data_IF_212555193247
#
_entry.id   IF_212555193247
#
_cell.length_a   1.000
_cell.length_b   1.000
_cell.length_c   1.000
_cell.angle_alpha   90.00
_cell.angle_beta   90.00
_cell.angle_gamma   90.00
#
_symmetry.space_group_name_H-M   'P 1'
#
loop_
_entity.id
_entity.type
_entity.pdbx_description
1 polymer ?
#
# COMPACT_ATOMS: atom_id res chain seq x y z
N UNK A 1 -30.65 14.73 27.84
CA UNK A 1 -30.54 14.82 26.17
C UNK A 1 -30.19 13.07 25.89
N UNK A 2 -30.29 12.54 24.62
CA UNK A 2 -30.32 11.14 24.14
C UNK A 2 -29.55 11.73 23.21
N UNK A 3 -27.83 11.21 23.43
CA UNK A 3 -26.47 10.85 22.46
C UNK A 3 -26.77 10.23 21.32
N UNK A 4 -27.85 10.69 20.42
CA UNK A 4 -28.26 9.96 19.28
C UNK A 4 -26.63 8.45 18.63
N UNK A 5 -26.87 7.33 18.79
CA UNK A 5 -25.88 6.63 18.26
C UNK A 5 -24.95 6.73 17.21
N UNK A 6 -23.63 7.17 17.04
CA UNK A 6 -22.99 6.96 16.00
C UNK A 6 -23.21 6.42 14.71
N UNK A 7 -24.32 6.53 14.09
CA UNK A 7 -24.23 5.94 12.44
C UNK A 7 -22.91 5.55 12.16
N UNK A 8 -22.53 4.19 12.17
CA UNK A 8 -21.44 3.36 12.28
C UNK A 8 -21.44 3.97 10.11
N UNK A 9 -20.39 4.67 9.87
CA UNK A 9 -20.57 4.85 8.22
C UNK A 9 -20.36 3.32 7.90
N UNK A 10 -21.72 2.71 6.95
CA UNK A 10 -21.32 1.86 6.38
C UNK A 10 -20.35 2.67 5.28
N UNK A 11 -19.17 1.70 5.14
CA UNK A 11 -18.35 2.04 3.65
C UNK A 11 -19.39 2.03 2.21
N UNK A 12 -19.40 2.82 1.83
CA UNK A 12 -20.21 2.57 0.16
C UNK A 12 -19.82 0.90 -0.38
N UNK A 13 -20.82 0.41 -0.58
CA UNK A 13 -20.81 -0.71 -1.73
C UNK A 13 -20.04 -0.12 -2.45
N UNK A 14 -18.28 -0.57 -2.68
CA UNK A 14 -17.63 -0.31 -4.28
C UNK A 14 -18.18 -1.59 -4.87
N UNK A 15 -18.07 -1.15 -6.28
CA UNK A 15 -19.22 -2.52 -6.86
C UNK A 15 -17.82 -3.79 -7.12
N UNK A 16 -18.95 -4.89 -6.99
CA UNK A 16 -17.82 -6.19 -6.73
C UNK A 16 -16.70 -6.37 -7.50
N UNK A 17 -17.18 -6.37 -9.36
CA UNK A 17 -15.65 -6.09 -10.35
C UNK A 17 -14.39 -5.69 -9.83
N UNK A 18 -14.84 -4.06 -9.04
CA UNK A 18 -13.83 -3.20 -8.77
C UNK A 18 -13.01 -3.54 -7.41
N UNK A 19 -14.11 -4.24 -6.32
CA UNK A 19 -13.24 -5.19 -5.97
C UNK A 19 -12.52 -6.31 -5.77
N UNK A 20 -12.76 -7.02 -6.84
CA UNK A 20 -11.81 -8.07 -7.21
C UNK A 20 -11.08 -7.75 -8.08
N UNK A 21 -10.95 -6.60 -9.43
CA UNK A 21 -9.60 -6.08 -9.77
C UNK A 21 -8.88 -5.92 -8.87
N UNK A 22 -9.48 -4.89 -7.62
CA UNK A 22 -8.47 -4.39 -6.66
C UNK A 22 -7.53 -5.34 -5.74
N UNK A 23 -8.17 -6.42 -5.41
CA UNK A 23 -7.72 -8.18 -4.83
C UNK A 23 -6.69 -8.58 -5.92
N UNK A 24 -7.23 -8.59 -6.79
CA UNK A 24 -6.14 -9.21 -8.16
C UNK A 24 -4.84 -8.68 -8.09
N UNK A 25 -5.20 -6.92 -8.50
CA UNK A 25 -3.92 -6.54 -8.48
C UNK A 25 -2.95 -6.30 -7.24
N UNK A 26 -3.77 -6.32 -6.02
CA UNK A 26 -2.99 -6.83 -4.82
C UNK A 26 -2.52 -7.86 -4.60
N UNK A 27 -3.19 -8.63 -5.10
CA UNK A 27 -2.02 -10.20 -4.74
C UNK A 27 -1.07 -10.50 -6.29
N UNK A 28 -0.91 -9.73 -6.65
CA UNK A 28 0.54 -9.86 -7.84
C UNK A 28 1.30 -9.05 -6.87
N UNK A 29 0.82 -7.81 -6.50
CA UNK A 29 1.68 -6.81 -5.87
C UNK A 29 2.69 -7.89 -4.50
N UNK A 30 1.40 -8.82 -3.61
CA UNK A 30 1.88 -9.85 -2.65
C UNK A 30 3.11 -10.49 -3.08
N UNK A 31 2.50 -11.46 -4.15
CA UNK A 31 3.86 -12.10 -4.97
C UNK A 31 4.74 -11.74 -5.30
N UNK A 32 5.09 -10.20 -5.96
CA UNK A 32 6.07 -9.75 -5.71
C UNK A 32 7.02 -9.43 -4.36
N UNK A 33 6.26 -9.06 -3.82
CA UNK A 33 6.49 -8.93 -2.24
C UNK A 33 7.09 -9.81 -2.13
N UNK A 34 6.74 -11.29 -1.98
CA UNK A 34 7.52 -12.38 -1.71
C UNK A 34 8.16 -12.83 -2.29
N UNK A 35 8.68 -12.62 -3.57
CA UNK A 35 9.89 -12.80 -4.65
C UNK A 35 11.10 -12.09 -4.21
N UNK A 36 10.55 -10.79 -3.84
CA UNK A 36 11.88 -10.01 -3.13
C UNK A 36 12.68 -10.13 -1.79
N UNK A 37 11.20 -10.78 -1.00
CA UNK A 37 11.79 -11.22 0.68
C UNK A 37 12.88 -12.17 0.15
N UNK A 38 12.22 -13.34 -0.83
CA UNK A 38 12.86 -14.87 -1.29
C UNK A 38 14.81 -14.45 -1.75
N UNK A 39 14.85 -13.41 -2.05
CA UNK A 39 15.95 -12.50 -3.19
C UNK A 39 16.63 -12.37 -2.18
N UNK A 40 16.14 -11.18 -1.64
CA UNK A 40 16.72 -10.51 -0.07
C UNK A 40 17.51 -11.87 1.10
N UNK A 41 16.52 -12.73 1.34
CA UNK A 41 17.17 -14.05 2.02
C UNK A 41 18.03 -14.38 1.66
N UNK A 42 18.13 -14.82 0.71
CA UNK A 42 19.50 -15.75 -0.52
C UNK A 42 20.45 -15.04 -0.81
N UNK A 43 20.36 -13.53 -0.19
CA UNK A 43 22.09 -12.44 -0.44
C UNK A 43 22.40 -12.95 1.01
N UNK A 44 21.57 -12.45 2.13
CA UNK A 44 21.88 -12.62 3.43
C UNK A 44 22.56 -13.81 3.68
N UNK A 45 21.90 -15.29 3.25
CA UNK A 45 22.39 -16.31 2.96
C UNK A 45 24.05 -16.45 2.55
N UNK A 46 24.25 -16.06 1.23
CA UNK A 46 25.17 -16.31 0.80
C UNK A 46 26.35 -15.30 0.84
N UNK A 47 26.07 -14.05 1.13
CA UNK A 47 27.01 -13.36 1.69
C UNK A 47 26.18 -12.40 2.77
N UNK A 48 26.73 -12.86 4.11
CA UNK A 48 26.77 -11.76 5.30
C UNK A 48 26.82 -10.73 5.88
N UNK A 49 28.36 -10.13 5.02
CA UNK A 49 28.52 -9.04 4.89
C UNK A 49 28.47 -7.84 4.71
N UNK A 50 26.93 -8.53 3.43
CA UNK A 50 26.04 -7.48 3.19
C UNK A 50 24.77 -7.17 3.60
N UNK A 51 24.23 -8.56 4.77
CA UNK A 51 23.10 -8.38 5.20
C UNK A 51 22.80 -7.39 5.87
N UNK A 52 23.49 -6.23 6.40
CA UNK A 52 23.01 -4.49 7.04
C UNK A 52 22.57 -4.42 6.14
N UNK A 53 22.67 -4.28 5.17
CA UNK A 53 22.25 -3.35 3.41
C UNK A 53 21.06 -3.55 3.40
N UNK A 54 20.29 -5.02 3.65
CA UNK A 54 19.13 -5.38 2.87
C UNK A 54 17.74 -5.33 3.82
N UNK A 55 18.29 -5.16 5.27
CA UNK A 55 17.30 -5.59 6.23
C UNK A 55 16.19 -4.70 5.90
N UNK A 56 16.55 -2.95 5.72
CA UNK A 56 15.26 -2.60 5.64
C UNK A 56 14.27 -2.49 4.21
N UNK A 57 14.99 -2.83 3.36
CA UNK A 57 14.26 -3.45 2.19
C UNK A 57 13.18 -4.55 2.32
N UNK A 58 13.96 -5.71 3.17
CA UNK A 58 13.38 -6.94 3.64
C UNK A 58 12.12 -6.46 4.69
N UNK A 59 12.47 -5.76 5.70
CA UNK A 59 11.19 -4.87 6.47
C UNK A 59 10.10 -4.01 5.68
N UNK A 60 10.53 -3.48 4.59
CA UNK A 60 9.89 -2.45 3.95
C UNK A 60 8.94 -3.68 2.90
N UNK A 61 9.05 -4.99 2.30
CA UNK A 61 8.55 -5.82 1.66
C UNK A 61 7.70 -6.40 2.83
N UNK A 62 7.87 -6.74 3.78
CA UNK A 62 7.38 -7.87 4.71
C UNK A 62 6.21 -6.83 5.08
N UNK A 63 6.22 -5.77 5.59
CA UNK A 63 5.26 -4.75 6.23
C UNK A 63 4.22 -4.65 4.25
N UNK A 64 4.92 -4.42 3.80
CA UNK A 64 3.94 -4.32 2.12
C UNK A 64 2.96 -5.48 2.18
N UNK A 65 3.51 -6.84 1.84
CA UNK A 65 3.16 -8.24 1.86
C UNK A 65 1.77 -8.10 3.08
N UNK A 66 2.17 -7.71 4.36
CA UNK A 66 0.95 -7.83 5.50
C UNK A 66 -0.37 -6.50 5.08
N UNK A 67 0.23 -5.69 4.24
CA UNK A 67 -0.71 -4.26 3.78
C UNK A 67 -1.55 -5.64 2.56
N UNK A 68 -1.07 -5.97 1.57
CA UNK A 68 -1.87 -6.58 0.82
C UNK A 68 -2.61 -7.89 1.18
N UNK A 69 -2.06 -8.60 2.23
CA UNK A 69 -3.07 -9.90 2.30
C UNK A 69 -4.24 -9.03 3.55
N UNK A 70 -3.98 -8.38 4.12
CA UNK A 70 -5.29 -7.53 4.75
C UNK A 70 -6.33 -6.99 3.58
N UNK A 71 -5.87 -6.57 2.49
CA UNK A 71 -6.63 -6.31 1.70
C UNK A 71 -7.57 -7.46 0.65
N UNK A 72 -6.68 -8.29 0.41
CA UNK A 72 -7.26 -9.32 -0.11
C UNK A 72 -8.18 -10.52 0.57
N UNK A 73 -7.92 -10.66 2.16
CA UNK A 73 -8.33 -11.35 2.92
C UNK A 73 -9.97 -10.68 3.01
N UNK A 74 -10.13 -9.02 3.35
CA UNK A 74 -11.12 -8.22 3.15
C UNK A 74 -11.94 -8.44 2.16
N UNK A 75 -11.55 -8.78 0.92
CA UNK A 75 -12.37 -9.04 -0.29
C UNK A 75 -12.72 -10.60 -0.01
N UNK A 76 -12.49 -11.48 0.02
CA UNK A 76 -12.24 -12.95 0.37
C UNK A 76 -12.88 -13.56 1.41
N UNK A 77 -13.01 -12.53 2.24
CA UNK A 77 -13.95 -12.92 3.55
C UNK A 77 -15.25 -13.06 3.45
N UNK A 78 -15.99 -14.13 3.27
CA UNK A 78 -17.87 -14.15 2.98
C UNK A 78 -18.11 -14.16 4.52
N UNK A 79 -17.80 -14.06 5.60
CA UNK A 79 -18.50 -13.82 6.80
C UNK A 79 -18.04 -12.55 7.38
N UNK A 80 -17.85 -11.73 6.61
CA UNK A 80 -17.69 -10.43 7.06
C UNK A 80 -17.00 -9.70 8.53
N UNK A 81 -15.94 -10.80 8.80
CA UNK A 81 -15.52 -10.84 10.86
C UNK A 81 -13.78 -9.60 9.97
N UNK A 82 -13.84 -9.61 8.74
CA UNK A 82 -12.35 -8.67 8.49
C UNK A 82 -13.08 -7.27 8.04
N UNK A 83 -13.11 -6.27 8.23
CA UNK A 83 -13.25 -4.79 8.01
C UNK A 83 -12.21 -4.48 7.13
N UNK A 84 -13.23 -3.95 5.92
CA UNK A 84 -11.78 -3.06 4.79
C UNK A 84 -11.58 -1.88 5.44
N UNK A 85 -10.37 -1.47 5.44
CA UNK A 85 -9.90 -0.55 6.14
C UNK A 85 -10.60 0.85 5.10
N UNK A 86 -10.49 2.33 6.26
CA UNK A 86 -11.09 2.98 5.40
C UNK A 86 -9.55 4.16 4.80
N UNK A 87 -9.72 4.00 3.81
CA UNK A 87 -8.88 4.47 2.28
C UNK A 87 -7.89 5.02 3.07
N UNK A 88 -8.13 6.34 3.47
CA UNK A 88 -7.24 7.19 4.40
C UNK A 88 -6.06 6.58 5.12
N UNK A 89 -6.25 5.55 5.43
CA UNK A 89 -5.42 4.49 6.51
C UNK A 89 -4.68 3.77 5.65
N UNK A 90 -5.13 2.66 4.68
CA UNK A 90 -4.42 2.21 3.58
C UNK A 90 -3.64 3.04 3.08
N UNK A 91 -3.79 3.95 2.40
CA UNK A 91 -2.53 5.22 2.01
C UNK A 91 -1.44 5.59 2.60
N UNK A 92 -1.70 5.48 4.19
CA UNK A 92 -0.99 5.51 5.26
C UNK A 92 -0.20 4.43 5.06
N UNK A 93 -0.31 2.86 5.49
CA UNK A 93 -0.03 1.68 5.17
C UNK A 93 0.87 1.78 3.98
N UNK A 94 0.54 2.18 2.72
CA UNK A 94 1.17 2.29 2.04
C UNK A 94 2.81 2.82 1.91
N UNK A 95 2.19 3.95 1.99
CA UNK A 95 3.24 4.77 2.31
C UNK A 95 4.13 4.76 3.05
N UNK A 96 4.25 4.54 3.89
CA UNK A 96 5.00 3.56 5.52
C UNK A 96 5.83 2.67 4.49
N UNK A 97 5.56 1.75 4.40
CA UNK A 97 5.90 0.65 3.18
C UNK A 97 7.11 0.71 2.15
N UNK A 98 6.28 1.86 1.70
CA UNK A 98 6.89 2.66 0.24
C UNK A 98 8.24 3.47 0.75
N UNK A 99 8.26 3.88 2.14
CA UNK A 99 9.43 4.86 2.67
C UNK A 99 10.61 3.91 2.65
N UNK A 100 9.90 2.48 3.71
CA UNK A 100 11.37 1.78 4.20
C UNK A 100 11.70 0.70 2.83
N UNK A 101 10.70 1.02 1.88
CA UNK A 101 11.42 0.36 0.37
C UNK A 101 12.54 1.13 -0.55
N UNK A 102 12.38 2.25 0.03
CA UNK A 102 12.81 3.44 -0.50
C UNK A 102 14.37 3.09 0.12
N UNK A 103 14.44 3.66 1.74
CA UNK A 103 15.33 3.36 2.57
C UNK A 103 16.33 2.10 2.10
N UNK A 104 15.50 0.98 1.57
CA UNK A 104 16.45 -0.34 1.27
C UNK A 104 16.88 -0.23 0.07
N UNK A 105 16.60 0.71 -1.18
CA UNK A 105 17.12 0.64 -2.58
C UNK A 105 18.09 1.92 -1.94
N UNK A 106 18.18 3.06 -1.39
CA UNK A 106 19.22 4.07 -1.16
C UNK A 106 20.64 3.52 -0.03
N UNK A 107 19.92 2.37 0.74
CA UNK A 107 21.09 1.48 1.19
C UNK A 107 22.06 0.61 0.44
N UNK A 108 21.07 0.15 -0.28
CA UNK A 108 21.72 -0.79 -1.29
C UNK A 108 22.28 -0.31 -2.31
N UNK A 109 22.43 0.63 -2.91
CA UNK A 109 22.56 1.42 -4.23
C UNK A 109 24.31 2.26 -3.45
N UNK A 110 24.24 2.86 -2.17
CA UNK A 110 25.19 3.18 -1.52
C UNK A 110 26.32 2.04 -1.09
N UNK A 111 25.55 1.18 -1.17
CA UNK A 111 27.04 -0.20 -0.92
C UNK A 111 27.65 -1.19 -1.84
N UNK A 112 27.16 -0.57 -2.91
CA UNK A 112 27.47 -1.11 -4.27
C UNK A 112 28.27 -0.29 -5.30
N UNK A 113 28.40 1.10 -4.62
CA UNK A 113 29.38 1.88 -5.38
C UNK A 113 31.00 1.09 -4.70
N UNK A 114 31.27 0.37 -5.72
CA UNK A 114 33.02 0.08 -5.52
C UNK A 114 33.09 -0.27 -6.53
N UNK A 115 34.04 1.06 -6.92
CA UNK A 115 34.94 1.37 -8.15
C UNK A 115 36.23 1.05 -8.40
N UNK A 116 36.03 -0.39 -8.37
CA UNK A 116 37.38 -1.33 -8.84
C UNK A 116 37.31 -2.26 -9.63
N UNK A 117 38.25 -1.92 -11.14
CA UNK A 117 37.81 -1.99 -12.37
C UNK A 117 38.56 -3.79 -12.29
N UNK A 118 38.74 -4.47 -11.30
CA UNK A 118 39.22 -5.71 -11.43
C UNK A 118 38.53 -6.74 -10.59
N UNK A 119 37.33 -7.47 -10.82
CA UNK A 119 36.11 -7.68 -10.12
C UNK A 119 36.33 -9.52 -10.67
N UNK A 120 36.70 -10.28 -9.16
CA UNK A 120 36.59 -11.28 -9.16
C UNK A 120 35.37 -11.98 -10.29
N UNK A 121 34.97 -13.57 -10.56
CA UNK A 121 33.84 -14.35 -10.79
C UNK A 121 33.00 -14.35 -9.82
N UNK A 122 33.47 -14.28 -8.44
CA UNK A 122 32.52 -14.41 -7.40
C UNK A 122 31.68 -12.87 -7.30
N UNK A 123 32.76 -11.67 -7.08
CA UNK A 123 31.98 -10.79 -7.25
C UNK A 123 31.38 -10.31 -8.01
N UNK A 124 31.20 -10.64 -9.41
CA UNK A 124 30.36 -10.55 -10.52
C UNK A 124 28.91 -11.38 -10.62
N UNK A 125 28.88 -12.68 -9.77
CA UNK A 125 27.80 -13.04 -9.31
C UNK A 125 26.83 -12.70 -8.40
N UNK A 126 27.84 -12.41 -7.28
CA UNK A 126 27.37 -11.33 -6.14
C UNK A 126 26.98 -9.84 -6.42
N UNK A 127 27.15 -9.33 -7.65
CA UNK A 127 26.28 -8.35 -8.75
C UNK A 127 25.47 -8.19 -9.19
N UNK A 128 25.35 -9.68 -9.11
CA UNK A 128 24.15 -10.01 -10.67
C UNK A 128 22.99 -10.27 -9.75
N UNK A 129 23.33 -11.11 -8.23
CA UNK A 129 22.15 -11.34 -7.13
C UNK A 129 21.47 -9.98 -6.52
N UNK A 130 22.66 -9.24 -6.60
CA UNK A 130 22.55 -7.87 -6.12
C UNK A 130 21.17 -7.14 -6.37
N UNK A 131 21.59 -6.88 -7.77
CA UNK A 131 20.85 -5.95 -8.83
C UNK A 131 19.70 -6.84 -8.91
N UNK A 132 19.05 -8.08 -9.19
CA UNK A 132 17.91 -8.84 -8.93
C UNK A 132 17.26 -8.51 -8.14
N UNK A 133 17.59 -8.84 -6.34
CA UNK A 133 17.32 -8.54 -5.76
C UNK A 133 17.00 -6.89 -5.73
N UNK A 134 17.28 -5.90 -6.11
CA UNK A 134 17.28 -4.38 -6.32
C UNK A 134 16.03 -4.45 -7.58
N UNK A 135 16.26 -4.74 -8.13
CA UNK A 135 15.05 -4.43 -9.45
C UNK A 135 13.75 -5.15 -8.94
N UNK A 136 13.67 -6.01 -7.70
CA UNK A 136 12.46 -6.65 -6.97
C UNK A 136 12.05 -5.96 -6.36
N UNK A 137 12.75 -4.84 -5.42
CA UNK A 137 12.46 -4.09 -4.74
C UNK A 137 12.22 -2.82 -5.24
N UNK A 138 12.59 -2.56 -6.53
CA UNK A 138 12.29 -1.33 -7.32
C UNK A 138 10.83 -1.73 -7.51
N UNK A 139 9.99 -2.65 -7.85
CA UNK A 139 8.96 -3.27 -8.77
C UNK A 139 8.18 -3.37 -7.23
N UNK A 140 8.43 -3.61 -5.84
CA UNK A 140 7.90 -3.21 -5.00
C UNK A 140 7.70 -1.65 -4.51
N UNK A 141 8.46 -0.85 -4.78
CA UNK A 141 8.11 0.76 -4.68
C UNK A 141 7.26 0.82 -6.29
N UNK A 142 7.45 0.38 -6.74
CA UNK A 142 6.24 0.85 -7.90
C UNK A 142 4.87 0.64 -7.87
N UNK A 143 4.50 -1.01 -7.39
CA UNK A 143 3.42 -1.15 -6.83
C UNK A 143 2.84 -0.39 -5.77
N UNK A 144 3.84 -0.01 -4.48
CA UNK A 144 3.31 1.06 -2.96
C UNK A 144 2.75 2.49 -4.40
N UNK A 145 3.93 2.86 -5.17
CA UNK A 145 3.09 4.73 -5.61
C UNK A 145 1.88 4.32 -6.37
N UNK A 146 1.87 3.07 -7.28
CA UNK A 146 0.77 2.58 -7.78
C UNK A 146 -0.72 2.89 -6.82
N UNK A 147 -0.38 1.93 -5.50
CA UNK A 147 -1.53 2.07 -4.67
C UNK A 147 -1.64 3.25 -3.91
N UNK A 148 -0.89 4.10 -3.26
CA UNK A 148 -0.69 5.39 -3.27
C UNK A 148 -1.46 6.58 -3.78
N UNK A 149 -1.23 6.33 -4.82
CA UNK A 149 -1.85 7.05 -5.70
C UNK A 149 -3.69 6.83 -6.03
N UNK A 150 -3.63 5.67 -6.66
CA UNK A 150 -4.89 5.20 -6.64
C UNK A 150 -5.85 5.40 -5.08
N UNK A 151 -5.15 5.52 -3.86
CA UNK A 151 -5.89 5.44 -2.91
C UNK A 151 -6.04 6.97 -2.80
N UNK A 152 -5.19 8.12 -2.75
CA UNK A 152 -5.36 9.33 -3.25
C UNK A 152 -6.65 9.77 -4.34
N UNK A 153 -6.52 9.41 -5.13
CA UNK A 153 -7.94 9.34 -5.82
C UNK A 153 -9.06 9.00 -5.34
N UNK A 154 -9.03 7.77 -4.64
CA UNK A 154 -10.41 7.34 -3.93
C UNK A 154 -10.51 8.60 -2.87
N UNK A 155 -9.39 8.79 -2.19
CA UNK A 155 -9.91 9.73 -0.69
C UNK A 155 -10.62 10.97 -1.20
N UNK A 156 -9.89 11.56 -2.65
CA UNK A 156 -10.53 12.68 -3.01
C UNK A 156 -11.87 13.06 -3.35
N UNK A 157 -12.47 11.56 -4.40
CA UNK A 157 -13.51 11.42 -4.56
C UNK A 157 -14.80 11.05 -3.75
N UNK A 158 -14.08 10.78 -2.19
CA UNK A 158 -15.02 10.21 -0.94
C UNK A 158 -14.83 11.82 -0.43
N UNK A 159 -13.78 12.64 -0.63
CA UNK A 159 -14.41 14.36 0.19
C UNK A 159 -14.89 14.71 -0.36
N UNK A 160 -15.12 14.93 -2.14
CA UNK A 160 -15.86 15.36 -2.76
C UNK A 160 -17.06 15.13 -2.44
N UNK A 161 -17.54 13.79 -2.29
CA UNK A 161 -18.73 13.36 -1.99
C UNK A 161 -19.12 13.91 -1.07
N UNK A 162 -18.37 13.85 -0.03
CA UNK A 162 -19.03 13.92 1.01
C UNK A 162 -19.13 16.09 1.40
N UNK A 163 -18.89 16.62 0.49
CA UNK A 163 -18.64 18.22 0.61
C UNK A 163 -20.07 18.08 0.12
N UNK A 164 -20.33 17.91 -1.16
CA UNK A 164 -22.12 17.50 -1.94
C UNK A 164 -22.81 16.96 -0.92
N UNK A 165 -22.19 15.98 -0.12
CA UNK A 165 -23.78 15.83 0.88
C UNK A 165 -24.28 17.03 1.89
N UNK A 166 -23.02 17.26 2.25
CA UNK A 166 -22.57 18.64 3.44
C UNK A 166 -23.69 19.53 2.68
N UNK A 167 -23.52 20.48 1.17
CA UNK A 167 -23.89 21.45 0.58
C UNK A 167 -25.43 21.13 0.50
N UNK A 168 -25.59 20.07 0.11
CA UNK A 168 -27.28 19.40 -0.14
C UNK A 168 -28.30 19.84 1.22
N UNK A 169 -27.82 19.31 2.58
CA UNK A 169 -28.28 19.13 3.80
C UNK A 169 -28.57 20.98 4.40
N UNK A 170 -27.39 21.54 3.83
CA UNK A 170 -27.40 23.22 3.98
C UNK A 170 -28.60 23.59 3.02
N UNK A 171 -28.65 23.46 1.91
CA UNK A 171 -30.09 23.48 0.90
C UNK A 171 -31.26 23.50 1.93
N UNK A 172 -31.11 22.10 1.94
CA UNK A 172 -33.30 21.72 2.51
C UNK A 172 -32.94 22.19 3.57
N UNK A 173 -31.91 22.72 4.62
CA UNK A 173 -32.31 23.77 6.02
C UNK A 173 -32.87 25.21 5.89
N UNK A 174 -31.81 25.33 4.61
CA UNK A 174 -32.37 26.65 4.15
C UNK A 174 -33.62 26.66 3.27
N UNK A 175 -33.91 25.61 3.16
CA UNK A 175 -35.26 25.51 2.07
C UNK A 175 -36.67 26.20 2.83
N UNK A 176 -36.82 27.44 2.04
CA UNK A 176 -38.43 28.41 2.77
C UNK A 176 -39.37 27.81 3.15
N UNK A 177 -39.45 26.91 2.18
CA UNK A 177 -41.17 26.13 2.15
C UNK A 177 -40.98 25.43 3.47
N UNK A 178 -40.52 24.69 3.73
CA UNK A 178 -39.93 24.08 5.99
C UNK A 178 -40.04 25.06 6.75
N UNK A 179 -39.29 26.32 6.58
CA UNK A 179 -39.56 27.23 7.37
C UNK A 179 -40.90 28.08 7.78
N UNK A 180 -41.97 28.01 6.55
CA UNK A 180 -43.21 28.37 6.43
C UNK A 180 -44.19 27.37 6.95
N UNK A 181 -43.54 26.20 7.02
CA UNK A 181 -44.32 24.95 7.87
C UNK A 181 -45.95 24.34 7.00
N UNK A 182 -45.40 24.21 5.81
CA UNK A 182 -46.24 24.25 4.74
C UNK A 182 -46.02 22.56 4.72
N UNK A 183 -45.52 22.06 5.55
CA UNK A 183 -45.39 20.80 5.42
C UNK A 183 -44.94 19.59 6.58
#
# INVERSE_FOLDING_TARGET
MPSRPRRRNRPERLSRPYAMVHAGVRLIAWITSLASILLLAFVCKEWPSKSQVIIAGAVGCAIAMLNDSWEVLAVTDASFTVPRLATSRRVLHDLFSLALCVGGIIMMWVSNINITDDKTAEQKRQEQWLMAALWALIAVVGWRLIFAIWGCVDCTGEARRAAWRRQRRRGRENDPWRQMGIL
#
